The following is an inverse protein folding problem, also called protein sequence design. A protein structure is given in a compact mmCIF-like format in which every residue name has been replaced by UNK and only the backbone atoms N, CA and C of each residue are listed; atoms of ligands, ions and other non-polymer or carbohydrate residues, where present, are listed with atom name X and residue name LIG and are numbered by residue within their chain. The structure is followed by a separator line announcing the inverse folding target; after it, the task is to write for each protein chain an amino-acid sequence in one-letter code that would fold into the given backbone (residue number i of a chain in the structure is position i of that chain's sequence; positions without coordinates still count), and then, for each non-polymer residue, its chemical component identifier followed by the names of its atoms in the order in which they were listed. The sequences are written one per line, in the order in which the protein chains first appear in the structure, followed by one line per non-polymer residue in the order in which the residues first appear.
data_IF_050723435911
#
_entry.id   IF_050723435911
#
_cell.length_a   1.000
_cell.length_b   1.000
_cell.length_c   1.000
_cell.angle_alpha   90.00
_cell.angle_beta   90.00
_cell.angle_gamma   90.00
#
_symmetry.space_group_name_H-M   'P 1'
#
loop_
_entity.id
_entity.type
_entity.pdbx_description
1 polymer ?
#
# COMPACT_ATOMS: atom_id res chain seq x y z
N UNK A 1 -5.70 3.02 7.56
CA UNK A 1 -5.96 1.95 6.82
C UNK A 1 -6.66 0.94 6.28
N UNK A 2 -7.80 0.61 5.96
CA UNK A 2 -8.46 -0.59 5.80
C UNK A 2 -8.29 -1.32 4.88
N UNK A 3 -7.54 -2.67 4.62
CA UNK A 3 -7.58 -3.60 3.12
C UNK A 3 -8.93 -4.02 3.17
N UNK A 4 -9.54 -3.93 2.14
CA UNK A 4 -10.55 -4.73 1.50
C UNK A 4 -10.42 -6.20 0.64
N UNK A 5 -8.97 -6.34 0.62
CA UNK A 5 -8.56 -7.92 0.14
C UNK A 5 -8.54 -8.94 0.81
N UNK A 6 -7.48 -8.07 2.24
CA UNK A 6 -7.04 -9.33 2.89
C UNK A 6 -7.83 -10.37 4.03
N UNK A 7 -7.84 -11.00 4.40
CA UNK A 7 -8.50 -11.69 4.97
C UNK A 7 -9.04 -11.16 6.19
N UNK A 8 -10.57 -10.89 6.46
CA UNK A 8 -11.23 -10.30 7.85
C UNK A 8 -11.03 -8.44 7.99
N UNK A 9 -10.72 -8.12 5.96
CA UNK A 9 -10.32 -6.65 6.18
C UNK A 9 -9.55 -6.05 7.54
N UNK A 10 -8.58 -5.84 7.85
CA UNK A 10 -7.67 -5.37 8.49
C UNK A 10 -7.68 -4.20 9.01
N UNK A 11 -7.23 -3.41 10.12
CA UNK A 11 -6.91 -2.09 10.25
C UNK A 11 -5.48 -2.04 10.01
N UNK A 12 -4.77 -0.89 9.77
CA UNK A 12 -3.11 -0.79 9.68
C UNK A 12 -3.09 0.94 9.82
N UNK A 13 -1.86 1.10 10.76
CA UNK A 13 -1.38 2.13 10.84
C UNK A 13 -0.79 2.43 9.16
N UNK A 14 -0.31 3.51 8.81
CA UNK A 14 0.47 3.79 7.54
C UNK A 14 1.56 3.19 6.95
N UNK A 15 2.21 2.91 8.19
CA UNK A 15 3.64 2.11 7.98
C UNK A 15 3.55 0.78 8.29
N UNK A 16 2.68 0.20 9.49
CA UNK A 16 2.46 -1.23 8.94
C UNK A 16 1.31 -2.13 6.99
N UNK A 17 0.60 -0.72 7.03
CA UNK A 17 -0.11 -1.23 5.87
C UNK A 17 1.07 -1.27 4.69
N UNK A 18 1.47 -0.37 4.66
CA UNK A 18 3.12 -0.21 3.81
C UNK A 18 3.68 -1.71 3.80
N UNK A 19 4.39 -1.76 4.74
CA UNK A 19 4.86 -2.93 5.01
C UNK A 19 4.41 -4.33 4.75
N UNK A 20 3.32 -4.63 5.31
CA UNK A 20 2.13 -5.87 4.78
C UNK A 20 1.79 -6.11 3.47
N UNK A 21 1.77 -5.10 2.91
CA UNK A 21 1.35 -5.13 1.47
C UNK A 21 2.38 -5.27 0.70
N UNK A 22 3.75 -4.80 0.54
CA UNK A 22 4.76 -4.78 0.19
C UNK A 22 4.54 -6.83 -1.27
N UNK A 23 4.42 -7.49 -0.75
CA UNK A 23 4.17 -9.12 -1.64
C UNK A 23 2.91 -8.49 -2.05
N UNK A 24 1.61 -8.00 -2.17
CA UNK A 24 0.51 -7.99 -2.50
C UNK A 24 0.27 -6.06 -2.75
N UNK A 25 1.05 -5.50 -3.75
CA UNK A 25 1.01 -4.23 -3.91
C UNK A 25 -0.48 -3.32 -4.80
N UNK A 26 -1.19 -4.45 -5.15
CA UNK A 26 -2.90 -4.73 -5.51
C UNK A 26 -3.59 -4.69 -4.89
N UNK A 27 -3.58 -5.01 -3.90
CA UNK A 27 -4.77 -4.57 -2.95
C UNK A 27 -4.94 -2.84 -2.59
N UNK A 28 -6.36 -3.19 -2.61
CA UNK A 28 -7.50 -1.45 -2.42
C UNK A 28 -7.41 -1.53 -1.09
N UNK A 29 -7.33 -0.79 -0.59
CA UNK A 29 -7.40 -0.32 0.72
C UNK A 29 -8.67 1.07 1.05
N UNK A 30 -8.95 1.37 2.14
CA UNK A 30 -9.65 2.34 2.27
C UNK A 30 -8.77 3.52 3.00
N UNK A 31 -9.22 4.75 3.60
CA UNK A 31 -8.71 5.39 4.85
C UNK A 31 -10.17 6.24 5.39
N UNK A 32 -9.85 6.26 6.89
CA UNK A 32 -10.51 7.19 7.61
C UNK A 32 -10.51 8.93 7.13
N UNK A 33 -11.81 9.30 6.99
CA UNK A 33 -11.38 10.85 6.26
C UNK A 33 -12.04 11.57 7.24
N UNK A 34 -12.00 11.06 8.80
CA UNK A 34 -13.04 11.79 9.13
C UNK A 34 -14.44 11.46 9.61
N UNK A 35 -15.16 10.71 8.51
CA UNK A 35 -16.87 10.34 8.41
C UNK A 35 -16.84 9.41 8.35
N UNK A 36 -16.32 8.98 7.32
CA UNK A 36 -16.55 7.55 6.56
C UNK A 36 -15.16 6.54 6.31
N UNK A 37 -14.47 5.47 5.55
CA UNK A 37 -13.87 5.19 4.54
C UNK A 37 -14.00 5.47 3.37
N UNK A 38 -13.25 6.31 2.84
CA UNK A 38 -13.14 6.42 1.45
C UNK A 38 -11.90 5.79 0.54
N UNK A 39 -12.00 5.13 -0.79
CA UNK A 39 -11.14 4.60 -1.23
C UNK A 39 -9.88 5.20 -1.65
N UNK A 40 -9.02 4.12 -1.37
CA UNK A 40 -7.31 4.84 -1.66
C UNK A 40 -6.69 3.76 -1.71
N UNK A 41 -5.74 3.51 -2.31
CA UNK A 41 -4.59 2.93 -2.83
C UNK A 41 -3.20 2.88 -2.22
N UNK A 42 -2.50 1.64 -2.55
CA UNK A 42 -1.39 1.45 -1.12
C UNK A 42 -0.09 2.55 -1.44
N UNK A 43 -0.38 3.22 -3.01
CA UNK A 43 0.99 4.19 -3.35
C UNK A 43 0.38 5.63 -2.47
N UNK A 44 -1.06 5.87 -1.96
CA UNK A 44 -0.78 6.85 -0.20
C UNK A 44 -0.43 6.90 0.41
N UNK A 45 -0.17 5.16 0.91
CA UNK A 45 0.79 5.22 2.25
C UNK A 45 2.46 4.96 1.44
N UNK A 46 2.83 5.39 0.71
CA UNK A 46 3.94 5.46 0.30
C UNK A 46 4.52 4.11 -0.36
N UNK A 47 3.69 3.17 -0.78
CA UNK A 47 4.12 1.90 -0.88
C UNK A 47 4.90 1.83 -2.65
N UNK A 48 5.95 1.84 -2.55
CA UNK A 48 6.38 1.91 -4.08
C UNK A 48 7.18 0.68 -4.88
N UNK A 49 6.63 0.51 -6.14
CA UNK A 49 6.94 -0.69 -6.71
C UNK A 49 7.66 -0.38 -7.73
N UNK A 50 8.90 -1.14 -7.50
CA UNK A 50 9.91 -1.04 -8.43
C UNK A 50 9.90 -2.40 -9.64
N UNK A 51 9.94 -1.66 -10.78
CA UNK A 51 10.00 -2.82 -12.14
C UNK A 51 11.09 -3.52 -12.12
N UNK A 52 11.22 -4.51 -12.42
CA UNK A 52 13.07 -5.18 -12.68
C UNK A 52 13.53 -5.07 -11.71
N UNK A 53 15.24 -5.88 -11.48
CA UNK A 53 15.57 -6.16 -10.60
C UNK A 53 15.16 -6.38 -8.82
N UNK A 54 14.44 -7.75 -9.47
CA UNK A 54 14.08 -8.22 -7.84
C UNK A 54 13.30 -7.74 -6.82
N UNK A 55 12.32 -6.46 -7.74
CA UNK A 55 11.63 -5.31 -6.75
C UNK A 55 12.64 -4.46 -5.82
N UNK A 56 13.71 -4.63 -5.80
CA UNK A 56 14.81 -3.48 -5.59
C UNK A 56 14.92 -2.46 -6.54
N UNK A 57 14.97 -1.10 -5.78
CA UNK A 57 15.01 0.32 -6.58
C UNK A 57 16.39 0.45 -7.75
N UNK A 58 15.88 0.48 -9.07
CA UNK A 58 17.04 0.97 -9.79
C UNK A 58 17.76 1.58 -9.89
N UNK A 59 19.53 1.08 -9.78
CA UNK A 59 20.63 2.36 -9.53
C UNK A 59 20.56 3.23 -10.34
N UNK A 60 20.29 3.85 -11.82
CA UNK A 60 19.81 4.46 -12.21
C UNK A 60 18.77 5.07 -12.38
N UNK A 61 17.65 4.47 -11.83
CA UNK A 61 16.81 5.37 -12.12
C UNK A 61 16.61 7.21 -11.55
N UNK A 62 16.15 7.47 -12.37
CA UNK A 62 16.14 8.70 -12.48
C UNK A 62 14.56 9.64 -11.87
N UNK A 63 14.87 10.51 -10.97
CA UNK A 63 13.66 10.92 -9.72
C UNK A 63 13.01 12.08 -11.04
#
# INVERSE_FOLDING_TARGET
YKCQDCLGEPLYCMGCCRSHHRSNPFHWISQWNGQFFEQSCLAHVGLILHLGHDGKQCPTAHR
#
